data_IF_945804117612
#
_entry.id   IF_945804117612
#
_cell.length_a   1.000
_cell.length_b   1.000
_cell.length_c   1.000
_cell.angle_alpha   90.00
_cell.angle_beta   90.00
_cell.angle_gamma   90.00
#
_symmetry.space_group_name_H-M   'P 1'
#
loop_
_entity.id
_entity.type
_entity.pdbx_description
1 polymer ?
#
# COMPACT_ATOMS: atom_id res chain seq x y z
N UNK A 1 28.02 -0.96 20.05
CA UNK A 1 26.68 -2.04 20.17
C UNK A 1 25.73 -1.00 20.68
N UNK A 2 24.57 -1.25 19.64
CA UNK A 2 23.54 -0.65 19.75
C UNK A 2 22.85 -1.51 20.61
N UNK A 3 21.92 -0.26 21.51
CA UNK A 3 20.93 -1.08 22.19
C UNK A 3 19.78 -1.44 21.95
N UNK A 4 19.47 -2.64 22.17
CA UNK A 4 18.15 -3.37 20.91
C UNK A 4 16.77 -2.92 21.64
N UNK A 5 16.53 -2.03 20.96
CA UNK A 5 15.05 -1.94 21.72
C UNK A 5 14.15 -2.57 21.97
N UNK A 6 13.57 -2.85 23.08
CA UNK A 6 12.49 -3.66 23.10
C UNK A 6 11.51 -3.88 22.15
N UNK A 7 11.52 -5.20 21.11
CA UNK A 7 10.32 -5.33 20.60
C UNK A 7 8.82 -5.60 20.56
N UNK A 8 8.61 -4.98 22.02
CA UNK A 8 7.23 -5.47 22.61
C UNK A 8 6.45 -3.88 21.72
N UNK A 9 5.00 -4.40 20.90
CA UNK A 9 4.30 -4.03 20.11
C UNK A 9 3.43 -3.33 21.38
N UNK A 10 3.06 -2.05 21.68
CA UNK A 10 1.72 -1.76 22.06
C UNK A 10 0.28 -2.63 21.50
N UNK A 11 -0.50 -2.66 22.19
CA UNK A 11 -1.85 -3.20 21.84
C UNK A 11 -2.54 -2.63 21.22
N UNK A 12 -2.81 -1.28 21.12
CA UNK A 12 -3.54 -0.75 19.72
C UNK A 12 -2.84 -0.72 18.41
N UNK A 13 -1.62 -0.59 17.90
CA UNK A 13 -0.81 -0.61 17.20
C UNK A 13 -1.22 -2.06 16.77
N UNK A 14 -1.47 -2.82 17.38
CA UNK A 14 -1.61 -4.26 16.86
C UNK A 14 -2.91 -4.57 16.44
N UNK A 15 -4.09 -4.22 17.12
CA UNK A 15 -5.42 -3.88 16.79
C UNK A 15 -5.40 -3.21 15.31
N UNK A 16 -4.56 -1.69 15.34
CA UNK A 16 -4.33 -1.22 13.94
C UNK A 16 -4.21 -2.16 12.77
N UNK A 17 -2.82 -2.98 13.10
CA UNK A 17 -2.09 -3.56 11.82
C UNK A 17 -2.93 -4.84 11.74
N UNK A 18 -3.56 -5.60 12.76
CA UNK A 18 -4.15 -6.80 12.67
C UNK A 18 -5.16 -7.51 10.98
N UNK A 19 -6.21 -6.59 11.04
CA UNK A 19 -7.22 -6.56 9.53
C UNK A 19 -5.91 -6.47 8.23
N UNK A 20 -4.66 -5.90 8.18
CA UNK A 20 -3.64 -5.96 7.47
C UNK A 20 -2.92 -7.20 7.68
N UNK A 21 -2.40 -7.94 8.81
CA UNK A 21 -1.75 -8.69 8.79
C UNK A 21 -2.96 -9.81 8.35
N UNK A 22 -3.93 -10.04 8.75
CA UNK A 22 -5.29 -11.16 8.41
C UNK A 22 -5.17 -11.69 6.85
N UNK A 23 -4.83 -9.91 6.10
CA UNK A 23 -5.52 -9.80 4.85
C UNK A 23 -4.12 -10.38 4.18
N UNK A 24 -2.89 -9.95 5.02
CA UNK A 24 -1.53 -10.47 3.99
C UNK A 24 -1.32 -11.91 4.49
N UNK A 25 -1.59 -12.69 5.46
CA UNK A 25 -1.58 -13.79 5.81
C UNK A 25 -2.31 -14.44 5.20
N UNK A 26 -3.33 -14.48 4.72
CA UNK A 26 -4.59 -15.13 3.69
C UNK A 26 -3.60 -15.48 1.84
N UNK A 27 -2.82 -14.02 2.02
CA UNK A 27 -2.28 -14.48 0.41
C UNK A 27 -0.81 -14.33 0.23
N UNK A 28 -0.15 -15.02 1.65
CA UNK A 28 1.13 -15.82 2.30
C UNK A 28 1.77 -14.46 1.80
N UNK A 29 1.62 -13.15 2.36
CA UNK A 29 2.50 -12.28 1.63
C UNK A 29 2.47 -11.27 2.69
N UNK A 30 2.53 -11.76 4.09
CA UNK A 30 3.06 -11.22 5.46
C UNK A 30 4.54 -10.90 5.59
N UNK A 31 4.85 -9.39 6.23
CA UNK A 31 5.47 -8.80 6.02
C UNK A 31 6.80 -9.28 7.37
N UNK A 32 5.98 -9.10 8.02
CA UNK A 32 6.27 -9.86 9.63
C UNK A 32 5.26 -10.37 10.16
N UNK A 33 5.84 -11.18 11.33
CA UNK A 33 5.07 -11.99 12.45
C UNK A 33 4.65 -11.12 13.95
N UNK A 34 3.85 -11.16 14.05
CA UNK A 34 3.74 -10.36 15.67
C UNK A 34 2.85 -11.99 16.42
N UNK A 35 3.93 -12.00 17.48
CA UNK A 35 3.58 -13.22 18.17
C UNK A 35 4.08 -12.51 19.87
N UNK A 36 2.97 -12.58 20.90
CA UNK A 36 2.94 -12.43 22.30
C UNK A 36 3.71 -10.91 22.19
N UNK A 37 3.44 -10.34 21.77
CA UNK A 37 3.53 -8.69 21.36
C UNK A 37 4.86 -8.74 20.91
N UNK A 38 5.18 -9.22 20.64
CA UNK A 38 6.77 -9.11 19.84
C UNK A 38 6.78 -9.14 18.35
N UNK A 39 7.26 -8.14 17.56
CA UNK A 39 7.39 -7.91 16.07
C UNK A 39 8.47 -8.64 15.45
N UNK A 40 8.79 -9.78 14.99
CA UNK A 40 9.43 -10.37 14.81
C UNK A 40 9.55 -10.70 13.18
N UNK A 41 10.96 -10.67 12.98
CA UNK A 41 10.89 -11.39 10.90
C UNK A 41 10.60 -12.29 10.75
N UNK A 42 10.02 -12.75 9.62
CA UNK A 42 9.34 -14.33 9.17
C UNK A 42 10.12 -15.29 9.40
N UNK A 43 9.39 -16.38 9.88
CA UNK A 43 10.34 -17.11 10.31
C UNK A 43 11.04 -18.16 8.59
N UNK A 44 11.90 -18.94 8.17
CA UNK A 44 12.76 -19.34 7.01
C UNK A 44 11.26 -20.16 6.51
N UNK A 45 10.73 -21.17 7.46
CA UNK A 45 9.69 -21.95 7.07
C UNK A 45 8.33 -20.96 6.06
N UNK A 46 8.16 -19.94 6.78
CA UNK A 46 7.18 -18.83 6.15
C UNK A 46 7.76 -18.28 4.84
N UNK A 47 8.86 -18.06 4.71
CA UNK A 47 9.79 -17.59 3.52
C UNK A 47 9.57 -18.89 1.95
N UNK A 48 9.89 -19.83 2.32
CA UNK A 48 9.80 -21.42 1.62
C UNK A 48 8.38 -21.29 0.91
N UNK A 49 7.03 -21.01 2.07
CA UNK A 49 5.63 -21.44 1.85
C UNK A 49 5.32 -20.16 0.62
N UNK A 50 5.92 -18.75 0.81
CA UNK A 50 5.79 -17.82 0.10
C UNK A 50 6.32 -17.94 -1.30
N UNK A 51 7.53 -18.34 -0.77
CA UNK A 51 7.94 -18.75 -2.11
C UNK A 51 7.55 -19.90 -3.69
N UNK A 52 7.08 -21.40 -2.75
CA UNK A 52 6.30 -21.70 -3.16
C UNK A 52 5.20 -21.27 -3.92
N UNK A 53 3.89 -20.85 -3.17
CA UNK A 53 2.80 -20.10 -3.04
C UNK A 53 3.16 -19.14 -4.18
N UNK A 54 4.19 -17.87 -4.80
CA UNK A 54 4.75 -17.43 -5.84
C UNK A 54 4.93 -18.34 -6.98
N UNK A 55 5.77 -19.26 -7.12
CA UNK A 55 5.91 -20.42 -7.92
C UNK A 55 4.64 -20.88 -8.72
N UNK A 56 4.03 -20.99 -7.51
CA UNK A 56 2.33 -21.39 -8.06
C UNK A 56 1.62 -20.42 -9.19
N UNK A 57 1.57 -19.27 -8.23
CA UNK A 57 0.79 -18.16 -9.24
C UNK A 57 1.51 -18.05 -10.32
N UNK A 58 2.97 -18.03 -10.80
CA UNK A 58 3.63 -17.85 -11.84
C UNK A 58 2.76 -18.84 -12.88
N UNK A 59 3.19 -19.99 -12.44
CA UNK A 59 2.43 -21.67 -12.82
C UNK A 59 1.22 -21.43 -13.06
N UNK A 60 0.47 -20.83 -12.26
CA UNK A 60 -0.93 -20.13 -12.91
C UNK A 60 -1.17 -19.81 -14.35
N UNK A 61 -0.82 -18.33 -14.25
CA UNK A 61 -0.42 -17.39 -15.22
C UNK A 61 0.16 -17.97 -16.51
N UNK A 62 1.68 -18.66 -16.37
CA UNK A 62 1.84 -19.54 -17.46
C UNK A 62 0.82 -20.41 -18.28
N UNK A 63 -0.09 -21.13 -17.55
CA UNK A 63 -1.05 -22.23 -17.58
C UNK A 63 -2.34 -21.13 -17.99
N UNK A 64 -2.54 -20.44 -17.27
CA UNK A 64 -3.67 -20.04 -18.23
C UNK A 64 -3.94 -19.19 -19.87
N UNK A 65 -2.16 -19.01 -19.68
CA UNK A 65 -1.94 -18.24 -21.03
C UNK A 65 -1.63 -19.18 -22.24
N UNK A 66 -1.09 -20.82 -21.94
CA UNK A 66 -0.98 -21.30 -22.87
C UNK A 66 -2.26 -22.37 -23.31
N UNK A 67 -3.36 -22.10 -21.86
CA UNK A 67 -4.33 -23.32 -22.42
C UNK A 67 -5.16 -22.88 -22.18
N UNK A 68 -5.41 -21.49 -22.22
CA UNK A 68 -6.76 -20.46 -22.24
C UNK A 68 -7.85 -21.10 -23.58
N UNK A 69 -9.21 -21.50 -22.80
CA UNK A 69 -10.13 -21.62 -23.87
C UNK A 69 -10.92 -20.72 -25.13
N UNK A 70 -9.83 -19.63 -24.54
CA UNK A 70 -9.79 -18.23 -25.15
C UNK A 70 -9.01 -18.16 -26.56
N UNK A 71 -8.38 -19.39 -26.46
CA UNK A 71 -7.21 -19.67 -27.42
C UNK A 71 -8.00 -20.11 -28.98
N UNK A 72 -9.05 -20.79 -28.59
CA UNK A 72 -9.94 -21.00 -30.12
C UNK A 72 -10.39 -20.14 -30.69
N UNK A 73 -10.48 -18.81 -29.95
CA UNK A 73 -11.05 -17.24 -30.40
C UNK A 73 -9.78 -16.55 -30.92
N UNK A 74 -9.00 -16.73 -30.27
CA UNK A 74 -7.72 -16.03 -30.47
C UNK A 74 -6.67 -16.58 -31.39
N UNK A 75 -6.62 -17.75 -32.65
CA UNK A 75 -6.19 -18.45 -33.21
C UNK A 75 -6.59 -17.62 -34.60
N UNK A 76 -7.81 -16.70 -34.87
CA UNK A 76 -7.88 -16.18 -35.57
C UNK A 76 -7.23 -14.67 -35.62
N UNK A 77 -6.68 -13.91 -34.35
CA UNK A 77 -6.45 -12.74 -33.76
C UNK A 77 -4.85 -12.66 -33.83
N UNK A 78 -3.67 -12.97 -34.31
CA UNK A 78 -2.41 -12.96 -33.49
C UNK A 78 -2.07 -11.87 -32.48
N UNK A 79 -2.79 -10.98 -32.73
CA UNK A 79 -2.19 -9.67 -31.58
C UNK A 79 -2.66 -9.98 -30.50
N UNK A 80 -4.23 -10.34 -30.46
CA UNK A 80 -4.25 -10.45 -28.77
C UNK A 80 -3.55 -11.79 -28.48
N UNK A 81 -3.05 -12.86 -28.80
CA UNK A 81 -2.22 -13.46 -28.12
C UNK A 81 -0.78 -13.10 -27.91
N UNK A 82 0.09 -12.19 -28.81
CA UNK A 82 1.22 -11.10 -28.06
C UNK A 82 0.85 -10.61 -27.30
N UNK A 83 -0.56 -10.40 -27.24
CA UNK A 83 -0.60 -9.10 -25.87
C UNK A 83 -0.92 -10.19 -24.88
N UNK A 84 -1.63 -11.11 -24.54
CA UNK A 84 -1.95 -12.40 -23.79
C UNK A 84 -0.05 -12.29 -23.14
N UNK A 85 0.81 -13.24 -23.90
CA UNK A 85 1.83 -13.08 -24.11
C UNK A 85 2.98 -12.31 -23.16
N UNK A 86 2.62 -10.62 -23.35
CA UNK A 86 3.48 -9.80 -22.85
C UNK A 86 2.88 -9.53 -21.30
N UNK A 87 1.06 -9.83 -21.00
CA UNK A 87 1.03 -9.84 -19.69
C UNK A 87 1.23 -10.56 -18.98
N UNK A 88 0.94 -12.06 -19.54
CA UNK A 88 1.59 -12.92 -18.48
C UNK A 88 3.18 -12.74 -18.33
N UNK A 89 4.26 -12.24 -19.32
CA UNK A 89 5.63 -12.08 -18.63
C UNK A 89 5.33 -10.83 -18.03
N UNK A 90 4.61 -9.71 -18.18
CA UNK A 90 4.80 -8.70 -17.15
C UNK A 90 4.48 -9.13 -15.69
N UNK A 91 3.17 -10.10 -15.56
CA UNK A 91 2.80 -10.28 -14.12
C UNK A 91 3.92 -11.26 -13.27
N UNK A 92 4.71 -11.98 -14.40
CA UNK A 92 5.38 -13.38 -14.02
C UNK A 92 6.61 -12.20 -13.21
N UNK A 93 7.38 -11.37 -13.90
CA UNK A 93 8.24 -10.51 -13.47
C UNK A 93 7.82 -9.77 -12.43
N UNK A 94 6.49 -8.80 -11.96
CA UNK A 94 6.13 -8.54 -11.00
C UNK A 94 6.09 -9.85 -10.36
N UNK A 95 5.35 -10.75 -9.90
CA UNK A 95 6.00 -11.67 -9.35
C UNK A 95 6.62 -12.11 -8.22
N UNK A 96 7.75 -12.00 -8.96
CA UNK A 96 9.43 -12.30 -8.68
C UNK A 96 10.26 -10.89 -8.24
N UNK A 97 9.41 -9.55 -8.65
CA UNK A 97 10.02 -8.69 -8.22
C UNK A 97 9.26 -7.78 -6.54
N UNK A 98 8.32 -8.61 -6.38
CA UNK A 98 7.45 -8.45 -5.38
C UNK A 98 8.08 -9.30 -4.24
N UNK A 99 8.09 -10.42 -4.73
CA UNK A 99 8.55 -11.57 -3.55
C UNK A 99 10.60 -11.25 -3.13
N UNK A 100 11.15 -10.77 -4.07
CA UNK A 100 12.52 -10.33 -3.68
C UNK A 100 12.83 -9.04 -3.11
N UNK A 101 11.45 -8.28 -3.26
CA UNK A 101 11.77 -7.10 -2.43
C UNK A 101 10.90 -6.95 -1.34
N UNK A 102 9.64 -7.77 -0.57
CA UNK A 102 9.66 -8.13 0.14
C UNK A 102 10.86 -9.07 1.09
N UNK A 103 11.84 -9.91 0.47
CA UNK A 103 12.56 -10.56 1.47
C UNK A 103 14.21 -9.53 1.44
N UNK A 104 14.05 -8.94 0.80
CA UNK A 104 15.06 -7.72 0.79
C UNK A 104 14.65 -6.59 1.82
N UNK A 105 13.41 -5.73 1.63
CA UNK A 105 12.84 -5.09 3.20
C UNK A 105 12.35 -5.98 4.05
N UNK A 106 12.38 -7.25 4.18
CA UNK A 106 12.39 -7.15 5.72
C UNK A 106 12.60 -6.81 7.10
N UNK A 107 13.68 -6.23 6.91
CA UNK A 107 14.36 -5.56 7.92
C UNK A 107 14.07 -4.18 8.51
N UNK A 108 13.70 -3.27 7.45
CA UNK A 108 13.16 -1.83 7.08
C UNK A 108 11.75 -2.52 7.57
N UNK A 109 10.66 -2.98 6.94
CA UNK A 109 9.65 -3.37 7.49
C UNK A 109 9.46 -2.96 9.03
N UNK A 110 10.27 -4.42 9.73
CA UNK A 110 10.33 -3.88 11.60
C UNK A 110 10.55 -2.68 12.02
N UNK A 111 11.83 -2.08 11.00
CA UNK A 111 12.51 -0.82 12.18
C UNK A 111 11.53 0.24 12.05
N UNK A 112 10.32 0.10 10.70
CA UNK A 112 9.28 1.04 9.93
C UNK A 112 8.22 1.07 11.46
N UNK A 113 7.52 -0.45 11.50
CA UNK A 113 6.41 -0.53 12.75
C UNK A 113 7.06 0.13 14.03
N UNK A 114 8.64 -0.29 14.15
CA UNK A 114 9.03 -0.17 15.68
C UNK A 114 9.22 1.37 15.97
N UNK A 115 9.77 2.14 14.53
CA UNK A 115 9.57 3.36 14.86
C UNK A 115 8.00 4.27 14.77
N UNK A 116 7.50 3.80 14.14
CA UNK A 116 6.00 3.89 14.19
C UNK A 116 5.52 3.72 16.36
N UNK A 117 5.98 2.74 16.48
CA UNK A 117 5.16 2.25 17.82
C UNK A 117 5.88 3.08 18.62
N UNK A 118 7.09 3.38 18.79
CA UNK A 118 7.93 4.50 19.67
C UNK A 118 7.53 6.04 19.59
N UNK A 119 6.30 6.29 18.88
CA UNK A 119 5.60 7.68 19.51
C UNK A 119 4.22 7.63 19.49
N UNK A 120 3.82 6.25 19.62
CA UNK A 120 2.83 6.24 20.31
C UNK A 120 2.40 6.40 21.96
N UNK A 121 3.14 6.99 22.37
CA UNK A 121 2.83 7.24 23.75
C UNK A 121 1.86 8.76 23.41
N UNK A 122 1.65 9.69 22.46
CA UNK A 122 1.41 11.11 22.30
C UNK A 122 -0.01 10.94 21.38
N UNK A 123 -0.31 9.89 21.03
CA UNK A 123 -1.84 9.28 20.28
C UNK A 123 -2.67 9.07 21.25
N UNK A 124 -3.62 9.66 21.32
CA UNK A 124 -4.71 9.66 22.43
C UNK A 124 -5.58 8.34 21.89
N UNK A 125 -6.04 7.69 22.92
CA UNK A 125 -6.36 6.29 22.93
C UNK A 125 -7.84 6.36 21.55
N UNK A 126 -8.58 7.52 21.57
CA UNK A 126 -9.97 7.83 21.11
C UNK A 126 -9.74 7.76 19.48
N UNK A 127 -8.56 8.00 18.80
CA UNK A 127 -8.12 8.52 17.27
C UNK A 127 -7.96 6.60 17.17
N UNK A 128 -7.01 6.15 17.41
CA UNK A 128 -7.03 4.64 17.43
C UNK A 128 -8.09 3.78 17.17
N UNK A 129 -9.38 3.83 17.70
CA UNK A 129 -10.13 3.13 17.81
C UNK A 129 -11.36 3.50 16.27
N UNK A 130 -11.13 4.66 15.97
CA UNK A 130 -12.14 5.43 14.51
C UNK A 130 -11.06 4.35 13.71
N UNK A 131 -9.54 4.80 13.73
CA UNK A 131 -8.43 3.98 12.61
C UNK A 131 -8.56 2.82 12.91
N UNK A 132 -9.06 2.08 13.80
CA UNK A 132 -9.33 0.61 13.23
C UNK A 132 -10.41 0.18 12.95
N UNK A 133 -11.46 0.66 12.67
CA UNK A 133 -12.76 0.64 12.44
C UNK A 133 -13.04 0.83 10.90
N UNK A 134 -11.93 1.87 10.48
CA UNK A 134 -11.82 2.38 9.23
C UNK A 134 -10.81 1.62 8.18
N UNK A 135 -9.86 1.09 9.07
CA UNK A 135 -9.26 -0.23 8.22
C UNK A 135 -9.87 -1.72 8.05
N UNK A 136 -10.66 -1.75 9.50
CA UNK A 136 -11.18 -3.04 8.82
C UNK A 136 -12.53 -2.67 7.56
N UNK A 137 -12.90 -1.91 7.57
CA UNK A 137 -14.31 -1.49 6.95
C UNK A 137 -13.21 -1.22 5.19
N UNK A 138 -12.47 -0.82 5.42
CA UNK A 138 -11.42 -0.52 4.04
C UNK A 138 -10.79 -1.93 3.49
N UNK A 139 -10.59 -2.59 4.10
CA UNK A 139 -10.20 -4.57 3.80
C UNK A 139 -11.33 -4.88 3.34
N UNK A 140 -12.20 -5.00 4.29
CA UNK A 140 -13.65 -5.86 3.92
C UNK A 140 -14.05 -4.91 2.79
N UNK A 141 -13.84 -3.78 2.56
CA UNK A 141 -14.37 -3.17 0.78
C UNK A 141 -13.72 -4.00 -0.09
N UNK A 142 -12.30 -3.48 0.03
CA UNK A 142 -11.36 -4.27 -1.02
C UNK A 142 -11.87 -5.51 -1.40
N UNK A 143 -11.80 -6.20 -0.08
CA UNK A 143 -12.21 -7.75 -0.46
C UNK A 143 -13.38 -8.06 -1.66
N UNK A 144 -14.66 -7.35 -0.95
CA UNK A 144 -15.91 -6.85 -1.23
C UNK A 144 -16.23 -6.92 -2.88
N UNK A 145 -15.19 -5.64 -3.29
CA UNK A 145 -14.85 -5.29 -4.64
C UNK A 145 -14.66 -6.38 -5.55
N UNK A 146 -13.62 -7.21 -4.82
CA UNK A 146 -12.88 -8.47 -5.62
C UNK A 146 -13.62 -9.25 -5.79
N UNK A 147 -14.48 -9.63 -4.82
CA UNK A 147 -15.16 -11.14 -5.13
C UNK A 147 -16.67 -10.54 -5.54
N UNK A 148 -16.99 -9.40 -5.40
CA UNK A 148 -18.12 -8.86 -6.45
C UNK A 148 -17.80 -9.29 -7.99
N UNK A 149 -16.63 -8.50 -8.31
CA UNK A 149 -15.93 -8.85 -9.59
C UNK A 149 -15.80 -9.82 -10.22
N UNK A 150 -15.11 -10.97 -9.35
CA UNK A 150 -15.22 -12.07 -9.96
C UNK A 150 -16.66 -12.93 -10.04
N UNK A 151 -17.46 -12.86 -8.94
CA UNK A 151 -18.71 -13.01 -9.17
C UNK A 151 -19.18 -13.07 -10.59
N UNK A 152 -19.34 -10.98 -10.53
CA UNK A 152 -19.55 -10.90 -11.99
C UNK A 152 -19.17 -11.36 -13.32
N UNK A 153 -17.77 -11.99 -13.09
CA UNK A 153 -17.03 -12.57 -14.14
C UNK A 153 -17.52 -13.74 -14.77
N UNK A 154 -17.69 -14.47 -13.57
CA UNK A 154 -18.17 -15.97 -13.70
C UNK A 154 -19.82 -16.16 -13.98
N UNK A 155 -20.95 -15.00 -13.38
CA UNK A 155 -22.52 -15.60 -14.01
C UNK A 155 -21.93 -15.24 -15.40
N UNK A 156 -21.26 -14.12 -15.84
CA UNK A 156 -21.95 -13.47 -17.12
C UNK A 156 -21.01 -13.83 -18.74
N UNK A 157 -19.94 -14.67 -18.18
CA UNK A 157 -19.17 -15.16 -19.51
C UNK A 157 -19.88 -16.44 -19.21
N UNK A 158 -20.39 -17.23 -18.72
CA UNK A 158 -20.98 -18.53 -18.47
C UNK A 158 -19.86 -19.58 -18.92
N UNK A 159 -18.72 -19.20 -18.09
CA UNK A 159 -17.36 -19.98 -18.44
C UNK A 159 -17.68 -21.04 -17.36
N UNK A 160 -17.58 -22.17 -18.00
CA UNK A 160 -17.69 -23.64 -16.92
C UNK A 160 -17.01 -23.79 -15.73
N UNK A 161 -16.84 -23.91 -14.78
CA UNK A 161 -16.34 -23.93 -13.65
C UNK A 161 -14.73 -24.47 -13.89
N UNK A 162 -14.43 -23.65 -14.44
CA UNK A 162 -12.61 -23.72 -15.17
C UNK A 162 -11.77 -23.07 -13.91
N UNK A 163 -11.63 -23.66 -13.21
CA UNK A 163 -10.46 -23.58 -11.96
C UNK A 163 -9.11 -23.00 -12.37
N UNK A 164 -9.01 -22.67 -13.47
CA UNK A 164 -7.87 -21.93 -14.46
C UNK A 164 -8.19 -20.82 -13.69
N UNK A 165 -9.39 -19.89 -13.75
CA UNK A 165 -9.87 -18.46 -14.03
C UNK A 165 -9.95 -18.19 -12.68
N UNK A 166 -10.44 -18.49 -11.52
CA UNK A 166 -10.61 -18.70 -10.35
C UNK A 166 -9.22 -18.41 -9.59
N UNK A 167 -8.02 -19.17 -10.04
CA UNK A 167 -7.08 -18.85 -9.56
C UNK A 167 -6.08 -17.99 -10.22
N UNK A 168 -6.46 -17.35 -11.55
CA UNK A 168 -6.21 -16.15 -11.94
C UNK A 168 -6.47 -14.81 -10.95
N UNK A 169 -7.92 -15.02 -10.47
CA UNK A 169 -8.52 -13.36 -9.78
C UNK A 169 -7.62 -13.56 -8.66
N UNK A 170 -7.61 -14.62 -8.12
CA UNK A 170 -6.55 -15.08 -6.83
C UNK A 170 -5.35 -14.80 -7.28
N UNK A 171 -4.55 -14.42 -8.01
CA UNK A 171 -3.70 -13.79 -8.62
C UNK A 171 -3.43 -12.33 -8.39
N UNK A 172 -4.65 -11.85 -9.05
CA UNK A 172 -4.71 -10.46 -9.52
C UNK A 172 -5.61 -9.71 -7.99
N UNK A 173 -5.45 -10.47 -6.91
CA UNK A 173 -6.02 -9.89 -5.31
C UNK A 173 -4.84 -9.55 -4.95
N UNK A 174 -3.44 -10.60 -5.38
CA UNK A 174 -2.05 -10.43 -4.64
C UNK A 174 -1.89 -9.33 -4.66
N UNK A 175 -1.70 -8.25 -5.47
CA UNK A 175 -1.17 -7.25 -5.49
C UNK A 175 -2.12 -6.00 -4.70
N UNK A 176 -3.39 -6.26 -4.72
CA UNK A 176 -4.11 -5.50 -4.06
C UNK A 176 -3.90 -5.59 -2.72
N UNK A 177 -3.65 -6.23 -2.54
CA UNK A 177 -3.05 -6.48 -0.82
C UNK A 177 -2.12 -5.82 -0.11
N UNK A 178 -1.17 -5.07 -1.07
CA UNK A 178 0.28 -5.01 -1.09
C UNK A 178 -0.24 -3.18 -0.67
N UNK A 179 -1.29 -2.84 -2.21
CA UNK A 179 -1.59 -1.43 -1.70
C UNK A 179 -2.69 -0.70 -0.80
N UNK A 180 -3.49 -1.76 -0.44
CA UNK A 180 -4.64 -2.07 0.61
C UNK A 180 -3.19 -1.42 1.45
N UNK A 181 -2.56 -2.16 2.06
CA UNK A 181 -1.34 -2.29 3.02
C UNK A 181 -0.69 -0.42 2.74
N UNK A 182 -0.39 -0.47 1.76
CA UNK A 182 0.35 1.00 1.51
C UNK A 182 -0.28 2.42 1.70
N UNK A 183 -1.64 2.43 1.38
CA UNK A 183 -2.71 3.37 1.43
C UNK A 183 -2.62 3.32 3.14
N UNK A 184 -3.09 2.33 3.79
CA UNK A 184 -3.36 2.28 5.23
C UNK A 184 -2.34 2.57 6.26
N UNK A 185 -1.42 2.40 5.93
CA UNK A 185 0.37 2.69 6.50
C UNK A 185 0.04 4.56 6.33
N UNK A 186 0.28 5.13 5.22
CA UNK A 186 0.56 6.60 4.72
C UNK A 186 -0.63 7.22 5.70
N UNK A 187 -2.16 6.60 5.55
CA UNK A 187 -3.09 7.31 6.22
C UNK A 187 -2.52 7.67 7.35
N UNK A 188 -1.91 6.63 8.46
CA UNK A 188 -1.62 6.51 9.59
C UNK A 188 -0.45 7.51 9.77
N UNK A 189 0.31 7.60 9.52
CA UNK A 189 1.34 8.58 9.46
C UNK A 189 0.79 10.20 9.44
N UNK A 190 0.04 10.41 8.63
CA UNK A 190 -0.94 11.68 8.32
C UNK A 190 -1.27 11.89 9.52
N UNK A 191 -2.60 10.81 10.14
CA UNK A 191 -3.06 11.42 11.31
C UNK A 191 -2.20 11.48 12.75
N UNK A 192 -1.15 11.09 12.47
CA UNK A 192 -0.10 11.21 13.71
C UNK A 192 0.39 12.43 13.78
N UNK A 193 0.42 12.83 12.21
CA UNK A 193 1.19 14.51 12.00
C UNK A 193 0.16 15.71 12.59
N UNK A 194 -1.40 15.19 11.98
CA UNK A 194 -2.00 16.01 12.44
C UNK A 194 -2.07 16.40 13.73
N UNK A 195 -2.18 15.64 14.66
CA UNK A 195 -2.17 15.60 15.97
C UNK A 195 -1.04 15.73 17.27
N UNK A 196 0.06 15.97 16.43
CA UNK A 196 1.56 16.43 16.40
C UNK A 196 1.19 17.85 16.19
N UNK A 197 0.58 18.84 14.80
CA UNK A 197 0.01 19.57 14.85
C UNK A 197 -0.89 20.66 16.24
N UNK A 198 -1.86 19.50 16.04
CA UNK A 198 -2.63 20.05 17.41
C UNK A 198 -1.46 20.29 18.73
N UNK A 199 -1.02 19.41 19.07
CA UNK A 199 -0.43 19.70 20.35
C UNK A 199 1.08 20.54 20.58
N UNK A 200 1.57 21.05 19.45
CA UNK A 200 2.62 22.33 19.04
C UNK A 200 1.87 23.53 19.03
N UNK A 201 0.35 23.91 18.73
CA UNK A 201 -0.68 24.76 19.21
C UNK A 201 -1.06 24.90 20.58
N UNK A 202 -1.45 23.68 20.96
CA UNK A 202 -1.44 23.30 22.53
C UNK A 202 -0.56 23.81 23.87
N UNK A 203 0.61 23.41 22.84
CA UNK A 203 1.87 23.85 23.91
C UNK A 203 2.51 24.99 23.56
N UNK A 204 2.00 25.47 22.31
CA UNK A 204 2.39 27.21 22.08
C UNK A 204 1.63 28.11 23.25
N UNK A 205 0.25 28.11 23.27
CA UNK A 205 -0.19 28.66 24.63
C UNK A 205 0.00 28.46 25.61
N UNK A 206 0.50 27.42 26.35
CA UNK A 206 0.97 26.76 27.74
C UNK A 206 2.71 27.77 28.02
N UNK A 207 2.77 28.35 29.00
CA UNK A 207 4.13 28.26 29.07
C UNK A 207 5.14 26.94 29.27
N UNK A 208 5.06 26.03 28.62
CA UNK A 208 5.60 25.11 28.33
C UNK A 208 7.09 24.85 28.44
N UNK A 209 7.86 24.00 29.43
CA UNK A 209 8.84 23.68 29.82
C UNK A 209 10.06 23.16 28.85
N UNK A 210 11.00 23.34 28.76
CA UNK A 210 11.93 23.05 27.46
C UNK A 210 11.88 21.48 27.32
N UNK A 211 11.56 20.88 27.93
CA UNK A 211 11.85 19.75 27.81
C UNK A 211 10.47 18.88 27.26
N UNK A 212 9.83 19.52 26.64
CA UNK A 212 8.20 18.85 26.40
C UNK A 212 8.44 19.57 24.73
N UNK A 213 9.00 20.84 24.83
CA UNK A 213 9.34 21.11 23.29
C UNK A 213 10.18 20.46 22.21
N UNK A 214 11.54 19.73 23.48
CA UNK A 214 12.64 18.42 23.17
C UNK A 214 12.00 17.08 22.86
N UNK A 215 10.67 16.98 23.21
CA UNK A 215 9.91 15.35 23.32
C UNK A 215 9.16 16.20 21.95
N UNK A 216 8.23 17.31 21.70
CA UNK A 216 7.70 17.14 20.31
C UNK A 216 8.45 17.13 19.26
N UNK A 217 9.51 17.78 18.95
CA UNK A 217 10.46 17.51 17.88
C UNK A 217 11.18 16.66 17.97
N UNK A 218 11.39 15.36 18.88
CA UNK A 218 12.04 14.06 18.65
C UNK A 218 10.85 13.23 18.16
N UNK A 219 9.58 13.88 18.67
CA UNK A 219 8.19 12.58 17.91
C UNK A 219 7.99 12.87 16.35
N UNK A 220 8.36 14.46 15.93
CA UNK A 220 8.42 14.64 14.70
C UNK A 220 9.59 14.01 13.56
N UNK A 221 10.43 14.25 14.15
CA UNK A 221 11.78 13.66 13.19
C UNK A 221 11.92 12.33 13.33
N UNK A 222 11.14 11.63 14.29
CA UNK A 222 10.81 10.28 14.24
C UNK A 222 10.10 9.68 13.41
N UNK A 223 8.62 10.60 13.13
CA UNK A 223 7.38 10.16 12.31
C UNK A 223 7.91 10.41 10.92
N UNK A 224 9.17 11.70 10.57
CA UNK A 224 10.05 12.04 9.37
C UNK A 224 10.96 10.22 9.03
N UNK A 225 11.42 10.27 10.20
CA UNK A 225 12.50 9.16 9.84
C UNK A 225 11.45 7.72 9.45
N UNK A 226 10.18 7.65 10.02
CA UNK A 226 9.49 6.18 9.69
C UNK A 226 9.22 6.61 8.13
N UNK A 227 8.67 7.87 8.10
CA UNK A 227 8.24 7.81 6.57
C UNK A 227 8.77 7.97 5.31
N UNK A 228 10.53 8.16 5.66
CA UNK A 228 11.65 7.93 4.68
C UNK A 228 11.82 6.33 4.67
N UNK A 229 12.10 5.75 5.84
CA UNK A 229 11.88 4.39 5.50
C UNK A 229 10.99 3.63 4.72
N UNK A 230 9.98 4.23 5.16
CA UNK A 230 8.63 3.66 3.80
C UNK A 230 8.59 4.02 2.77
N UNK A 231 9.07 5.26 2.56
CA UNK A 231 9.27 5.89 0.86
C UNK A 231 10.36 4.61 0.63
N UNK A 232 10.79 4.39 0.92
CA UNK A 232 12.46 2.81 0.52
C UNK A 232 11.76 2.00 0.07
N UNK A 233 10.80 1.76 1.22
CA UNK A 233 10.13 0.51 0.90
C UNK A 233 8.95 0.58 0.03
N UNK A 234 8.40 1.46 -0.38
CA UNK A 234 7.43 1.89 -1.26
C UNK A 234 7.56 2.00 -2.90
N UNK A 235 8.54 2.26 -3.11
CA UNK A 235 9.58 3.12 -4.10
C UNK A 235 9.28 2.07 -5.62
N UNK A 236 10.13 0.85 -5.21
CA UNK A 236 9.96 0.00 -6.08
C UNK A 236 8.52 -0.91 -6.11
N UNK A 237 7.89 -0.65 -5.21
CA UNK A 237 6.31 -1.52 -5.25
C UNK A 237 5.26 -0.51 -6.03
N UNK A 238 5.41 0.65 -5.96
CA UNK A 238 4.74 1.89 -6.72
C UNK A 238 5.42 1.75 -8.09
N UNK A 239 6.52 1.89 -8.53
CA UNK A 239 6.62 1.71 -9.90
C UNK A 239 6.33 0.48 -10.63
N UNK A 240 6.21 -0.62 -10.07
CA UNK A 240 6.18 -1.79 -10.20
C UNK A 240 4.63 -1.89 -10.57
N UNK A 241 4.02 -1.44 -9.82
CA UNK A 241 2.24 -1.13 -9.57
C UNK A 241 2.31 -0.35 -10.55
N UNK A 242 2.39 0.99 -11.16
CA UNK A 242 2.12 2.10 -12.17
C UNK A 242 2.50 1.18 -13.52
N UNK A 243 3.33 0.73 -13.70
CA UNK A 243 4.32 -0.33 -14.84
C UNK A 243 2.90 -1.19 -15.13
N UNK A 244 2.63 -2.23 -13.91
CA UNK A 244 1.16 -2.97 -14.04
C UNK A 244 -0.09 -2.51 -14.71
N UNK A 245 -0.11 -1.20 -13.89
CA UNK A 245 -1.92 -0.43 -14.24
C UNK A 245 -1.51 -0.68 -16.24
N UNK A 246 -0.36 0.57 -16.17
CA UNK A 246 0.12 1.35 -17.64
C UNK A 246 -0.38 0.27 -18.40
N UNK A 247 0.53 -1.03 -18.47
CA UNK A 247 0.27 -2.42 -19.17
C UNK A 247 -0.57 -3.00 -19.60
N UNK A 248 -1.31 -2.89 -18.40
CA UNK A 248 -2.89 -3.81 -18.17
C UNK A 248 -3.42 -2.79 -18.88
N UNK A 249 -3.73 -1.59 -19.10
CA UNK A 249 -4.33 -0.26 -19.64
C UNK A 249 -4.36 -0.58 -21.18
N UNK A 250 -3.06 -0.84 -21.72
CA UNK A 250 -2.91 -0.81 -23.00
C UNK A 250 -3.55 -2.46 -23.90
N UNK A 251 -3.28 -3.35 -22.77
CA UNK A 251 -3.87 -4.64 -22.93
C UNK A 251 -5.25 -4.50 -23.11
N UNK A 252 -5.84 -4.24 -22.18
CA UNK A 252 -7.62 -4.09 -21.99
C UNK A 252 -7.53 -2.87 -23.87
N UNK A 253 -7.44 -2.04 -23.92
CA UNK A 253 -7.90 -1.00 -25.20
C UNK A 253 -7.10 -2.09 -26.31
N UNK A 254 -6.36 -3.17 -26.57
CA UNK A 254 -6.08 -3.90 -27.34
C UNK A 254 -7.33 -4.39 -27.98
N UNK A 255 -7.70 -5.12 -26.63
CA UNK A 255 -8.70 -6.22 -26.48
C UNK A 255 -10.13 -5.92 -27.12
N UNK A 256 -10.55 -4.52 -26.47
CA UNK A 256 -11.77 -4.25 -26.60
C UNK A 256 -11.71 -3.85 -28.07
N UNK A 257 -10.70 -3.21 -28.85
CA UNK A 257 -10.38 -2.91 -30.34
C UNK A 257 -10.80 -4.66 -31.05
N UNK A 258 -9.91 -5.31 -30.70
CA UNK A 258 -9.66 -6.86 -31.09
C UNK A 258 -11.58 -7.48 -31.22
N UNK A 259 -12.43 -7.62 -29.88
CA UNK A 259 -13.41 -7.88 -29.53
C UNK A 259 -14.17 -7.08 -30.27
N UNK A 260 -14.44 -5.74 -30.71
CA UNK A 260 -15.42 -5.34 -31.71
C UNK A 260 -15.62 -5.61 -32.69
N UNK A 261 -14.41 -5.86 -33.75
CA UNK A 261 -13.70 -6.08 -35.24
C UNK A 261 -14.85 -7.70 -35.38
N UNK A 262 -15.19 -8.12 -33.69
CA UNK A 262 -15.22 -9.64 -33.97
C UNK A 262 -16.88 -9.91 -33.78
N UNK A 263 -17.56 -8.75 -32.99
CA UNK A 263 -18.71 -9.07 -32.34
C UNK A 263 -19.87 -8.87 -33.31
N UNK A 264 -20.10 -10.34 -33.16
CA UNK A 264 -21.26 -11.22 -34.18
C UNK A 264 -21.95 -11.90 -32.61
N UNK A 265 -21.12 -12.03 -32.00
CA UNK A 265 -21.79 -12.81 -30.43
C UNK A 265 -22.69 -12.02 -29.68
N UNK A 266 -23.34 -12.72 -29.43
CA UNK A 266 -23.76 -13.29 -28.58
C UNK A 266 -23.69 -13.16 -27.19
N UNK A 267 -22.90 -11.78 -25.99
CA UNK A 267 -22.38 -12.04 -24.91
C UNK A 267 -21.14 -10.81 -24.86
N UNK A 268 -20.69 -9.84 -25.93
CA UNK A 268 -19.73 -9.45 -25.87
C UNK A 268 -19.85 -8.67 -24.75
N UNK A 269 -21.26 -7.80 -24.39
CA UNK A 269 -20.90 -6.72 -23.89
C UNK A 269 -20.41 -6.61 -22.44
N UNK A 270 -21.21 -8.13 -22.05
CA UNK A 270 -20.59 -8.59 -20.82
C UNK A 270 -19.28 -8.40 -20.33
N UNK A 271 -18.15 -9.40 -21.21
CA UNK A 271 -17.31 -9.04 -21.63
C UNK A 271 -16.34 -7.72 -21.22
N UNK A 272 -16.78 -6.20 -22.20
CA UNK A 272 -16.33 -5.33 -21.71
C UNK A 272 -16.76 -4.98 -20.18
N UNK A 273 -17.77 -5.16 -19.71
CA UNK A 273 -18.32 -4.70 -18.51
C UNK A 273 -17.46 -5.15 -17.57
N UNK A 274 -16.85 -6.40 -17.54
CA UNK A 274 -15.91 -7.38 -16.62
C UNK A 274 -14.58 -6.36 -16.90
N UNK A 275 -13.95 -6.40 -18.12
CA UNK A 275 -12.38 -5.64 -18.25
C UNK A 275 -12.65 -3.98 -18.12
N UNK A 276 -13.75 -3.32 -18.32
CA UNK A 276 -13.53 -2.35 -17.67
C UNK A 276 -14.24 -1.54 -16.17
N UNK A 277 -14.25 -2.85 -15.53
CA UNK A 277 -14.65 -2.96 -14.15
C UNK A 277 -13.16 -3.34 -13.55
N UNK A 278 -12.29 -4.39 -13.90
CA UNK A 278 -10.82 -4.06 -13.48
C UNK A 278 -10.14 -3.20 -13.25
N UNK A 279 -10.54 -2.30 -14.76
CA UNK A 279 -9.86 -1.36 -15.34
C UNK A 279 -9.96 -0.17 -14.25
N UNK A 280 -10.94 0.28 -14.18
CA UNK A 280 -11.47 1.12 -13.28
C UNK A 280 -11.65 0.78 -11.25
N UNK A 281 -11.29 -0.59 -11.34
CA UNK A 281 -10.72 -1.22 -10.02
C UNK A 281 -9.16 -0.40 -9.90
N UNK A 282 -8.48 -0.78 -10.75
CA UNK A 282 -7.00 -0.62 -10.62
C UNK A 282 -6.27 1.00 -10.56
N UNK A 283 -7.08 1.62 -11.54
CA UNK A 283 -7.14 2.97 -11.21
C UNK A 283 -8.01 3.65 -10.08
N UNK A 284 -8.86 2.78 -9.45
CA UNK A 284 -9.49 3.38 -8.24
C UNK A 284 -8.42 3.23 -6.90
N UNK A 285 -6.90 2.22 -7.20
CA UNK A 285 -6.49 1.93 -6.01
C UNK A 285 -5.09 2.92 -6.01
N UNK A 286 -4.63 3.15 -7.34
CA UNK A 286 -3.74 3.65 -7.38
C UNK A 286 -3.99 5.16 -7.37
N UNK A 287 -4.99 6.01 -7.90
CA UNK A 287 -5.69 7.20 -7.74
C UNK A 287 -6.14 6.91 -6.00
N UNK A 288 -5.74 6.45 -5.27
CA UNK A 288 -6.52 6.47 -3.55
C UNK A 288 -5.32 6.71 -3.16
N UNK A 289 -4.27 5.78 -3.73
CA UNK A 289 -2.73 5.71 -2.83
C UNK A 289 -2.02 7.11 -3.47
N UNK A 290 -2.32 7.57 -4.67
CA UNK A 290 -1.87 8.85 -5.06
C UNK A 290 -2.60 10.25 -4.01
N UNK A 291 -3.64 9.71 -3.78
CA UNK A 291 -4.16 10.56 -2.65
C UNK A 291 -4.12 10.48 -1.18
N UNK A 292 -3.92 9.61 -0.84
CA UNK A 292 -2.66 9.51 0.35
C UNK A 292 -1.50 10.23 0.57
N UNK A 293 -1.03 10.13 -0.28
CA UNK A 293 0.75 10.27 -0.46
C UNK A 293 0.17 11.88 -0.60
N UNK A 294 -0.44 12.54 -1.56
CA UNK A 294 -1.00 14.02 -1.59
C UNK A 294 -0.96 14.72 0.11
N UNK A 295 -1.70 13.94 0.61
CA UNK A 295 -2.72 14.12 1.88
C UNK A 295 -1.75 14.44 3.02
N UNK A 296 -0.89 13.51 2.73
CA UNK A 296 0.33 13.29 4.10
C UNK A 296 1.57 14.70 3.70
N UNK A 297 1.67 15.03 1.98
CA UNK A 297 2.51 15.71 1.91
C UNK A 297 1.69 17.00 2.71
N UNK A 298 0.67 17.61 1.93
CA UNK A 298 -0.80 18.65 2.38
C UNK A 298 -0.37 18.47 3.85
N UNK A 299 0.05 17.75 5.23
CA UNK A 299 -0.16 18.16 6.40
C UNK A 299 1.23 18.13 6.83
N UNK A 300 2.65 17.62 6.63
CA UNK A 300 3.87 18.24 6.37
C UNK A 300 3.91 20.10 5.88
N UNK A 301 3.16 20.53 4.58
CA UNK A 301 3.29 21.35 4.14
C UNK A 301 2.74 22.43 5.45
N UNK A 302 0.96 22.25 6.27
CA UNK A 302 1.06 22.40 6.96
C UNK A 302 1.61 22.56 8.02
N UNK A 303 2.38 21.56 8.72
CA UNK A 303 3.49 21.71 10.04
C UNK A 303 4.31 22.74 9.28
N UNK A 304 4.71 23.24 8.58
CA UNK A 304 5.56 24.06 8.26
C UNK A 304 4.77 25.38 8.70
N UNK A 305 3.93 25.82 7.87
CA UNK A 305 3.30 27.15 8.02
C UNK A 305 3.13 27.33 9.42
N UNK A 306 2.14 25.98 10.02
CA UNK A 306 2.10 26.22 11.86
C UNK A 306 3.36 27.01 12.56
N UNK A 307 4.46 25.87 12.48
CA UNK A 307 5.45 26.45 12.77
C UNK A 307 6.17 28.00 12.35
N UNK A 308 6.28 28.32 11.26
CA UNK A 308 6.11 29.54 10.20
C UNK A 308 5.65 30.91 11.17
N UNK A 309 3.93 30.57 11.42
CA UNK A 309 3.23 31.75 11.97
C UNK A 309 3.26 31.71 13.17
N UNK A 310 3.90 30.97 14.21
CA UNK A 310 4.15 30.57 15.62
C UNK A 310 5.29 31.23 15.51
N UNK A 311 6.54 31.30 14.81
CA UNK A 311 7.74 31.92 15.01
C UNK A 311 7.56 33.44 15.25
N UNK A 312 6.27 34.37 14.52
CA UNK A 312 5.81 35.40 14.47
C UNK A 312 5.44 36.18 15.82
N UNK A 313 4.95 34.95 16.70
CA UNK A 313 4.02 35.53 17.82
C UNK A 313 5.45 35.69 19.26
N UNK A 314 4.96 36.30 20.43
CA UNK A 314 5.62 36.70 21.25
C UNK A 314 6.02 34.72 22.04
N UNK A 315 6.52 33.84 21.44
CA UNK A 315 6.71 32.87 21.77
C UNK A 315 8.24 32.52 22.74
N UNK A 316 8.00 31.56 23.69
CA UNK A 316 9.14 31.27 24.76
C UNK A 316 10.78 30.55 23.71
N UNK A 317 11.75 30.82 24.22
CA UNK A 317 12.85 30.44 22.94
C UNK A 317 13.07 29.14 23.01
N UNK A 318 12.47 28.03 23.70
CA UNK A 318 12.54 26.93 23.69
C UNK A 318 11.39 26.40 22.26
N UNK A 319 10.24 27.60 22.48
CA UNK A 319 8.75 26.83 21.59
C UNK A 319 9.77 27.57 19.87
N UNK A 320 10.63 28.50 19.76
CA UNK A 320 10.98 29.03 19.12
C UNK A 320 12.04 28.47 18.16
N UNK A 321 12.85 27.53 19.03
CA UNK A 321 13.87 26.52 18.57
C UNK A 321 13.70 25.16 18.54
N UNK A 322 12.06 24.75 19.07
CA UNK A 322 11.42 23.84 18.24
C UNK A 322 11.06 24.04 17.02
N UNK A 323 10.32 24.97 16.29
CA UNK A 323 9.97 25.48 15.38
C UNK A 323 10.83 25.64 14.27
N UNK A 324 12.24 26.06 14.45
CA UNK A 324 13.04 26.59 13.45
C UNK A 324 13.64 24.94 13.34
N UNK A 325 13.97 24.03 14.35
CA UNK A 325 14.52 22.79 13.72
C UNK A 325 13.33 22.06 13.39
N UNK A 326 12.03 22.00 13.64
CA UNK A 326 11.14 21.08 12.56
C UNK A 326 11.50 22.16 11.29
N UNK A 327 11.53 23.04 10.41
CA UNK A 327 11.42 23.23 9.70
C UNK A 327 12.86 23.39 8.84
N UNK A 328 13.86 23.40 10.04
CA UNK A 328 14.86 22.95 9.13
C UNK A 328 14.94 21.30 9.05
N UNK A 329 14.65 20.48 9.67
CA UNK A 329 14.25 18.81 8.86
C UNK A 329 13.32 18.56 7.71
N UNK A 330 12.59 19.68 7.59
CA UNK A 330 11.62 19.59 6.58
C UNK A 330 12.03 19.75 5.56
N UNK A 331 12.86 21.26 5.29
CA UNK A 331 13.86 21.64 4.13
C UNK A 331 14.82 20.62 3.79
N UNK A 332 15.65 19.99 5.01
CA UNK A 332 16.34 19.17 4.70
C UNK A 332 15.74 17.54 4.06
N UNK A 333 14.93 16.89 4.05
CA UNK A 333 13.95 15.39 4.45
C UNK A 333 13.02 15.76 3.16
N UNK A 334 12.44 16.67 3.44
CA UNK A 334 11.84 16.99 2.10
C UNK A 334 11.90 17.82 1.19
N UNK A 335 12.84 17.12 0.08
CA UNK A 335 12.45 17.20 -1.42
C UNK A 335 11.56 16.29 -1.90
N UNK A 336 10.43 16.66 -2.57
CA UNK A 336 8.67 16.52 -2.79
C UNK A 336 9.57 15.10 -3.75
N UNK A 337 8.50 14.24 -3.70
CA UNK A 337 9.46 13.24 -4.78
C UNK A 337 8.79 14.26 -5.89
N UNK A 338 10.02 14.64 -6.48
CA UNK A 338 9.98 15.32 -7.96
C UNK A 338 10.05 13.85 -8.97
N UNK A 339 8.57 13.61 -9.46
CA UNK A 339 8.59 12.79 -10.26
C UNK A 339 9.71 13.16 -11.75
N UNK A 340 10.60 12.61 -11.89
CA UNK A 340 11.55 13.27 -12.49
C UNK A 340 12.26 14.42 -11.93
N UNK A 341 13.84 14.48 -11.89
CA UNK A 341 14.49 15.03 -10.94
C UNK A 341 14.99 16.61 -10.95
#
# INVERSE_FOLDING_TARGET
VARQMPKFVKRNLQRFLLPLIVLQNLFFMSKFTIRNNIIRPNRFTYTIVSCINNLFLIGVNIYYTIFSPLRECIDKFSAIHTVLLVHCISACTAYVFYFVSNLYQRSNHIRFILRLQKENDILPFNVYKELIVENWLFVSMAMLANVSIFILHYVFLNMLWDTSHFLLMVSIMYFDVDIVYAISMIKFMRVKLFIWIHEIKMTAKRAVCEKHCHMLFKCFSDIINAFQIYKKILQMQILLLTFEVFTSSLTYVEFLIGFGHSSKHKGGVWVYVVIISMFLKSVAFLSKLSSQCEKFYKTIDAVEFECAALLNDELSEAMKRLCKNVRRVNSTSFKKLAVCG
#
